data_IF_228036412261
#
_entry.id   IF_228036412261
#
_cell.length_a   1.000
_cell.length_b   1.000
_cell.length_c   1.000
_cell.angle_alpha   90.00
_cell.angle_beta   90.00
_cell.angle_gamma   90.00
#
_symmetry.space_group_name_H-M   'P 1'
#
loop_
_entity.id
_entity.type
_entity.pdbx_description
1 polymer ?
#
# COMPACT_ATOMS: atom_id res chain seq x y z
N UNK A 1 -15.74 6.45 19.54
CA UNK A 1 -15.07 6.51 18.06
C UNK A 1 -14.32 4.42 17.86
N UNK A 2 -14.93 4.30 16.75
CA UNK A 2 -14.45 2.72 16.20
C UNK A 2 -13.10 2.80 15.88
N UNK A 3 -12.53 2.31 16.54
CA UNK A 3 -10.88 1.35 16.75
C UNK A 3 -10.69 0.78 14.89
N UNK A 4 -9.60 1.87 14.38
CA UNK A 4 -9.08 1.37 13.27
C UNK A 4 -8.13 0.58 13.46
N UNK A 5 -8.75 -0.37 12.67
CA UNK A 5 -7.64 -1.88 12.83
C UNK A 5 -6.70 -2.81 11.66
N UNK A 6 -7.39 -1.82 10.50
CA UNK A 6 -6.61 -2.44 9.31
C UNK A 6 -6.07 -1.51 8.35
N UNK A 7 -4.90 -1.76 7.69
CA UNK A 7 -4.30 -0.59 6.53
C UNK A 7 -4.21 -0.91 5.21
N UNK A 8 -4.49 -0.02 4.29
CA UNK A 8 -4.69 1.12 4.69
C UNK A 8 -5.79 1.25 4.75
N UNK A 9 -6.40 3.01 4.87
CA UNK A 9 -7.66 3.25 5.46
C UNK A 9 -8.34 3.83 4.26
N UNK A 10 -9.72 2.96 4.22
CA UNK A 10 -10.31 3.43 2.96
C UNK A 10 -11.56 4.06 3.53
N UNK A 11 -11.65 5.36 2.65
CA UNK A 11 -12.93 5.98 2.75
C UNK A 11 -14.29 6.04 1.75
N UNK A 12 -15.49 6.19 2.23
CA UNK A 12 -16.54 6.18 1.34
C UNK A 12 -16.60 6.54 -0.18
N UNK A 13 -15.43 7.26 -0.56
CA UNK A 13 -15.14 8.20 -1.64
C UNK A 13 -14.14 7.70 -2.45
N UNK A 14 -13.80 6.40 -2.39
CA UNK A 14 -12.79 6.13 -3.08
C UNK A 14 -11.38 6.60 -2.46
N UNK A 15 -11.19 7.26 -1.37
CA UNK A 15 -10.08 7.40 -0.84
C UNK A 15 -8.94 6.77 -0.09
N UNK A 16 -8.09 6.73 -0.31
CA UNK A 16 -6.94 5.75 0.32
C UNK A 16 -5.88 6.53 1.10
N UNK A 17 -6.03 5.88 2.44
CA UNK A 17 -4.74 6.90 3.11
C UNK A 17 -3.65 5.83 3.51
N UNK A 18 -2.88 6.03 2.87
CA UNK A 18 -1.59 5.05 3.17
C UNK A 18 -0.68 5.85 4.12
N UNK A 19 -0.58 4.81 5.41
CA UNK A 19 -0.07 5.53 6.78
C UNK A 19 1.18 4.83 7.11
N UNK A 20 2.06 5.53 7.64
CA UNK A 20 3.24 4.65 8.41
C UNK A 20 3.67 5.22 9.41
N UNK A 21 3.82 4.54 10.64
CA UNK A 21 4.14 4.92 12.18
C UNK A 21 5.46 4.23 12.61
N UNK A 22 6.52 5.04 12.34
CA UNK A 22 8.33 4.79 12.69
C UNK A 22 9.37 5.83 12.58
N UNK A 23 9.64 5.41 13.26
CA UNK A 23 11.69 6.48 12.88
C UNK A 23 11.91 6.16 11.67
N UNK A 24 11.57 7.06 10.72
CA UNK A 24 12.38 7.56 9.70
C UNK A 24 13.09 9.18 8.84
N UNK A 25 13.84 9.43 8.19
CA UNK A 25 14.22 10.49 7.85
C UNK A 25 13.25 10.80 7.23
N UNK A 26 13.08 10.00 5.80
CA UNK A 26 11.99 9.66 4.86
C UNK A 26 11.61 9.00 4.34
N UNK A 27 10.39 8.73 3.58
CA UNK A 27 9.48 7.95 3.33
C UNK A 27 8.74 8.02 1.85
N UNK A 28 9.14 6.70 1.02
CA UNK A 28 8.71 6.88 -0.43
C UNK A 28 7.27 5.67 0.03
N UNK A 29 6.46 5.72 -0.86
CA UNK A 29 5.52 4.66 -1.58
C UNK A 29 5.38 4.24 -2.67
N UNK A 30 5.89 3.09 -3.10
CA UNK A 30 5.79 1.88 -4.23
C UNK A 30 4.57 1.82 -4.04
N UNK A 31 3.49 1.82 -5.12
CA UNK A 31 2.25 1.03 -5.43
C UNK A 31 1.80 1.19 -6.71
N UNK A 32 1.16 -0.29 -6.96
CA UNK A 32 0.55 -0.12 -8.53
C UNK A 32 0.31 0.79 -9.50
N UNK A 33 -0.97 1.93 -8.26
CA UNK A 33 -1.73 3.16 -8.77
C UNK A 33 -0.40 4.08 -9.21
N UNK A 34 0.68 4.17 -8.76
CA UNK A 34 1.79 5.21 -9.37
C UNK A 34 2.86 4.73 -9.80
N UNK A 35 2.47 3.62 -10.07
CA UNK A 35 4.05 2.72 -10.44
C UNK A 35 4.78 1.84 -9.06
N UNK A 36 4.45 0.63 -9.52
CA UNK A 36 4.99 -0.29 -8.42
C UNK A 36 6.81 -0.29 -8.02
N UNK A 37 7.43 0.34 -8.82
CA UNK A 37 9.00 0.67 -9.19
C UNK A 37 9.15 2.29 -8.64
N UNK A 38 7.83 3.23 -8.38
CA UNK A 38 8.00 4.85 -8.39
C UNK A 38 8.32 4.87 -6.71
N UNK A 39 9.14 5.63 -6.34
CA UNK A 39 9.42 6.35 -5.06
C UNK A 39 8.63 7.66 -5.26
N UNK A 40 7.55 7.22 -4.75
CA UNK A 40 6.50 8.97 -4.34
C UNK A 40 6.92 8.68 -2.93
N UNK A 41 7.44 10.31 -2.57
CA UNK A 41 7.69 10.86 -1.75
C UNK A 41 6.31 10.69 -0.54
N UNK A 42 6.49 10.32 1.14
CA UNK A 42 5.21 10.83 1.98
C UNK A 42 5.29 12.12 2.84
N UNK A 43 4.06 12.42 2.52
CA UNK A 43 4.07 13.44 3.70
C UNK A 43 4.33 13.27 5.21
N UNK A 44 5.37 13.95 5.66
CA UNK A 44 5.81 13.82 7.46
C UNK A 44 4.75 14.58 8.40
N UNK A 45 4.12 14.07 9.45
CA UNK A 45 3.69 14.92 10.05
C UNK A 45 4.81 15.73 10.82
N UNK A 46 5.21 16.74 10.91
CA UNK A 46 6.61 17.71 11.71
C UNK A 46 6.41 17.65 13.17
N UNK A 47 7.35 17.23 13.57
CA UNK A 47 7.62 17.20 15.07
C UNK A 47 6.78 15.14 15.46
N UNK A 48 6.80 14.54 14.58
CA UNK A 48 6.17 13.15 14.38
C UNK A 48 6.67 12.20 14.00
N UNK A 49 6.27 11.04 14.17
CA UNK A 49 7.20 9.57 13.71
C UNK A 49 5.81 9.28 12.59
N UNK A 50 4.77 10.40 12.04
CA UNK A 50 4.00 9.99 11.16
C UNK A 50 4.18 10.34 10.16
N UNK A 51 3.66 9.26 9.14
CA UNK A 51 4.13 9.48 7.31
C UNK A 51 2.87 9.17 6.49
N UNK A 52 1.80 10.19 5.74
CA UNK A 52 1.06 9.58 5.36
C UNK A 52 1.26 9.55 3.64
N UNK A 53 0.23 9.21 2.91
CA UNK A 53 0.09 9.52 1.68
C UNK A 53 -1.41 9.01 1.34
N UNK A 54 -1.99 10.15 0.55
CA UNK A 54 -3.72 10.19 -0.16
C UNK A 54 -4.07 9.95 -1.14
N UNK A 55 -4.46 9.10 -1.73
CA UNK A 55 -4.75 9.01 -3.38
C UNK A 55 -6.19 8.63 -3.43
N UNK A 56 -6.77 9.01 -4.40
CA UNK A 56 -7.79 8.29 -5.40
C UNK A 56 -7.96 7.20 -6.02
N UNK A 57 -8.34 6.29 -5.66
CA UNK A 57 -8.41 4.71 -6.49
C UNK A 57 -9.83 4.84 -7.04
N UNK A 58 -9.67 3.82 -8.24
CA UNK A 58 -10.93 3.22 -8.74
C UNK A 58 -11.52 2.38 -7.83
N UNK A 59 -12.81 2.26 -8.25
CA UNK A 59 -14.14 1.67 -6.77
C UNK A 59 -13.06 0.05 -6.89
N UNK A 60 -13.49 -0.38 -8.08
CA UNK A 60 -12.96 -2.03 -8.27
C UNK A 60 -11.15 -2.99 -8.29
N UNK A 61 -10.61 -1.61 -7.53
CA UNK A 61 -9.04 -1.80 -7.69
C UNK A 61 -8.49 -2.77 -6.68
N UNK A 62 -7.77 -3.59 -6.84
CA UNK A 62 -6.91 -4.40 -6.03
C UNK A 62 -4.83 -3.68 -6.84
N UNK A 63 -4.90 -3.83 -5.27
CA UNK A 63 -3.20 -2.75 -5.24
C UNK A 63 -2.27 -3.42 -4.30
N UNK A 64 -1.45 -3.48 -4.78
CA UNK A 64 0.07 -3.80 -4.30
C UNK A 64 0.56 -2.65 -3.95
N UNK A 65 1.39 -2.95 -3.03
CA UNK A 65 2.37 -1.52 -2.40
C UNK A 65 3.02 -1.74 -1.18
N UNK A 66 4.25 -1.02 -0.85
CA UNK A 66 5.51 -1.00 0.09
C UNK A 66 5.77 0.19 0.53
N UNK A 67 6.25 0.17 1.57
CA UNK A 67 7.48 1.37 1.81
C UNK A 67 8.89 1.37 1.74
N UNK A 68 9.29 2.46 1.16
CA UNK A 68 10.54 2.83 0.84
C UNK A 68 11.11 3.55 2.10
N UNK A 69 12.08 3.36 3.10
CA UNK A 69 12.48 4.09 4.28
C UNK A 69 13.89 4.46 3.92
N UNK A 70 14.01 5.42 4.47
CA UNK A 70 15.16 6.60 4.48
C UNK A 70 15.75 6.22 2.92
N UNK A 71 15.29 6.18 1.66
CA UNK A 71 15.74 5.77 -0.03
C UNK A 71 16.18 4.16 0.25
N UNK A 72 16.47 3.82 1.05
CA UNK A 72 17.29 2.23 1.06
C UNK A 72 16.29 0.92 1.24
N UNK A 73 15.61 1.08 2.21
CA UNK A 73 14.96 -0.01 3.05
C UNK A 73 13.49 -0.27 2.48
N UNK A 74 13.02 -1.49 1.32
CA UNK A 74 11.98 -1.86 1.48
C UNK A 74 11.23 -2.85 2.37
N UNK A 75 10.40 -2.00 3.05
CA UNK A 75 9.25 -2.91 4.13
C UNK A 75 7.69 -2.82 3.84
N UNK A 76 7.39 -4.04 4.48
CA UNK A 76 5.92 -4.12 3.97
C UNK A 76 4.94 -3.51 5.15
N UNK A 77 3.40 -2.88 4.76
CA UNK A 77 3.11 -2.18 5.87
C UNK A 77 2.73 -3.58 6.70
N UNK A 78 3.22 -2.95 8.21
CA UNK A 78 3.21 -3.53 9.48
C UNK A 78 1.74 -4.02 10.00
N UNK A 79 0.97 -3.07 9.61
CA UNK A 79 -0.38 -2.90 10.20
C UNK A 79 -1.73 -3.56 8.50
N UNK A 80 -0.77 -3.83 7.79
CA UNK A 80 -1.12 -4.86 6.96
C UNK A 80 -1.35 -6.35 6.77
N UNK A 81 -1.81 -7.17 7.40
CA UNK A 81 -1.68 -8.54 7.57
C UNK A 81 -1.80 -9.50 5.92
N UNK A 82 -2.17 -8.67 4.84
CA UNK A 82 -2.61 -8.87 3.66
C UNK A 82 -0.76 -8.80 2.69
N UNK A 83 0.18 -10.16 2.39
CA UNK A 83 1.08 -10.21 1.94
C UNK A 83 0.79 -11.05 0.46
N UNK A 84 1.42 -10.55 -0.72
CA UNK A 84 1.86 -11.34 -1.28
C UNK A 84 3.36 -11.21 -2.27
N UNK A 85 3.85 -12.19 -2.55
CA UNK A 85 5.10 -12.42 -2.88
C UNK A 85 5.20 -12.73 -4.47
N UNK A 86 5.93 -12.58 -4.75
CA UNK A 86 5.95 -12.60 -6.51
C UNK A 86 7.51 -12.95 -6.88
N UNK A 87 7.71 -13.51 -7.83
CA UNK A 87 8.84 -13.90 -8.65
C UNK A 87 9.10 -12.77 -9.85
N UNK A 88 9.90 -11.85 -9.89
CA UNK A 88 10.43 -10.89 -10.60
C UNK A 88 12.10 -10.63 -10.69
N UNK A 89 12.12 -11.18 -12.55
CA UNK A 89 13.51 -11.63 -12.63
C UNK A 89 14.53 -11.46 -12.18
N UNK A 90 15.04 -12.80 -11.85
CA UNK A 90 16.23 -13.50 -10.87
C UNK A 90 15.75 -13.23 -9.20
N UNK A 91 15.20 -12.25 -8.61
CA UNK A 91 14.58 -11.93 -7.42
C UNK A 91 13.09 -12.18 -7.05
N UNK A 92 12.79 -12.38 -5.61
CA UNK A 92 11.34 -12.63 -4.86
C UNK A 92 11.17 -11.17 -4.07
N UNK A 93 10.27 -10.58 -4.76
CA UNK A 93 9.88 -9.09 -4.63
C UNK A 93 8.29 -9.63 -3.64
N UNK A 94 8.40 -8.68 -2.11
CA UNK A 94 7.39 -9.06 -1.22
C UNK A 94 6.38 -7.59 -1.72
N UNK A 95 4.94 -7.78 -1.33
CA UNK A 95 4.19 -6.67 -1.01
C UNK A 95 3.43 -6.77 -0.28
N UNK A 96 2.80 -5.53 0.42
CA UNK A 96 1.12 -5.47 0.99
C UNK A 96 0.39 -5.88 0.02
N UNK A 97 -0.88 -5.68 0.66
CA UNK A 97 -2.15 -5.70 -0.60
C UNK A 97 -3.18 -5.78 -0.05
N UNK A 98 -4.24 -4.72 -0.28
CA UNK A 98 -6.01 -4.52 -0.54
C UNK A 98 -6.53 -4.16 -1.50
N UNK A 99 -7.44 -4.78 -1.46
CA UNK A 99 -8.77 -4.29 -2.69
C UNK A 99 -9.32 -3.42 -2.27
N UNK A 100 -10.35 -2.60 -2.80
CA UNK A 100 -11.15 -1.73 -2.61
C UNK A 100 -12.96 -2.62 -2.90
N UNK A 101 -13.47 -2.12 -2.34
CA UNK A 101 -15.16 -2.62 -1.79
C UNK A 101 -15.61 -2.93 -3.27
N UNK A 102 -15.66 -2.67 -3.67
CA UNK A 102 -15.87 -3.19 -5.27
C UNK A 102 -15.16 -3.76 -6.11
N UNK A 103 -14.47 -4.60 -5.77
CA UNK A 103 -13.36 -5.52 -6.55
C UNK A 103 -13.88 -6.58 -6.65
N UNK A 104 -13.69 -7.83 -7.72
CA UNK A 104 -14.59 -8.50 -7.95
C UNK A 104 -13.16 -9.68 -8.18
N UNK A 105 -12.76 -10.41 -7.28
CA UNK A 105 -12.20 -11.96 -7.87
C UNK A 105 -12.50 -12.20 -9.40
N UNK A 106 -12.07 -12.80 -10.52
CA UNK A 106 -12.87 -13.18 -11.43
C UNK A 106 -12.47 -14.27 -11.65
N UNK A 107 -13.83 -14.88 -11.57
CA UNK A 107 -14.07 -16.21 -11.72
C UNK A 107 -13.34 -16.99 -12.80
N UNK A 108 -12.38 -17.37 -12.53
CA UNK A 108 -11.57 -18.53 -13.50
C UNK A 108 -12.11 -20.03 -13.89
N UNK A 109 -13.56 -19.78 -13.73
CA UNK A 109 -14.03 -21.26 -14.27
C UNK A 109 -14.60 -21.45 -15.32
N UNK A 110 -14.04 -20.62 -16.23
CA UNK A 110 -14.41 -20.48 -17.87
C UNK A 110 -13.43 -20.91 -18.76
N UNK A 111 -12.03 -22.07 -18.36
CA UNK A 111 -11.12 -22.34 -19.58
C UNK A 111 -11.06 -23.51 -18.67
N UNK A 112 -12.22 -24.60 -19.34
CA UNK A 112 -12.33 -25.77 -19.69
C UNK A 112 -11.97 -26.41 -21.38
#
# INVERSE_FOLDING_TARGET
MSQQNTFPVIESNNIVHFIYRGVAEDLALNADHTGIWNENPMDQIEGSNFFYSTHKLEPGARIKYRYIKDLEEKILDPHNPQQIRESIVDEVESFSWFSMPEWKEENTENLS
#
